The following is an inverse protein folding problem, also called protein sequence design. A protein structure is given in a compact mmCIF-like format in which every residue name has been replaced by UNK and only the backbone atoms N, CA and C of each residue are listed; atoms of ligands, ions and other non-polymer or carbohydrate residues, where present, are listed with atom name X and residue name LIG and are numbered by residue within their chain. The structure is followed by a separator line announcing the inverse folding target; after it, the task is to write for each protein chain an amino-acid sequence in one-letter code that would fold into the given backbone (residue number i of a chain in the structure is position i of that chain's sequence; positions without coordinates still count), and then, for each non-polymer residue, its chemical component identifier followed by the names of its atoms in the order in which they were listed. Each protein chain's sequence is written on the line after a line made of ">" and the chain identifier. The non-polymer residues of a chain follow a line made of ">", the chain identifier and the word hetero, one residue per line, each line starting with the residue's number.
data_IF_122776146169
#
_entry.id   IF_122776146169
#
_cell.length_a   1.000
_cell.length_b   1.000
_cell.length_c   1.000
_cell.angle_alpha   90.00
_cell.angle_beta   90.00
_cell.angle_gamma   90.00
#
_symmetry.space_group_name_H-M   'P 1'
#
loop_
_entity.id
_entity.type
_entity.pdbx_description
1 polymer ?
#
# COMPACT_ATOMS: atom_id res chain seq x y z
N UNK A 1 28.46 18.60 -17.56
CA UNK A 1 27.76 17.71 -16.64
C UNK A 1 27.05 19.06 -15.29
N UNK A 2 25.67 19.43 -14.94
CA UNK A 2 25.05 19.85 -13.95
C UNK A 2 24.57 18.51 -12.86
N UNK A 3 24.72 18.90 -11.67
CA UNK A 3 23.79 18.27 -10.94
C UNK A 3 22.16 18.86 -10.20
N UNK A 4 21.06 18.48 -10.36
CA UNK A 4 20.31 19.30 -9.71
C UNK A 4 19.07 18.10 -9.12
N UNK A 5 18.08 18.84 -8.46
CA UNK A 5 17.08 17.97 -7.25
C UNK A 5 15.92 17.65 -8.33
N UNK A 6 15.50 16.65 -8.37
CA UNK A 6 13.96 16.06 -9.31
C UNK A 6 13.02 16.42 -8.12
N UNK A 7 12.11 17.29 -8.44
CA UNK A 7 10.87 17.73 -7.70
C UNK A 7 9.96 16.80 -7.31
N UNK A 8 9.82 15.75 -8.39
CA UNK A 8 9.00 14.19 -8.26
C UNK A 8 9.75 13.68 -6.94
N UNK A 9 10.94 13.46 -6.94
CA UNK A 9 12.25 12.60 -5.77
C UNK A 9 12.55 13.30 -4.90
N UNK A 10 12.95 14.02 -5.28
CA UNK A 10 13.90 14.88 -4.26
C UNK A 10 14.95 14.28 -3.86
N UNK A 11 15.65 13.72 -5.12
CA UNK A 11 16.80 12.91 -5.21
C UNK A 11 17.37 13.51 -6.01
N UNK A 12 18.89 14.23 -5.51
CA UNK A 12 20.03 14.49 -6.48
C UNK A 12 20.38 13.21 -7.80
N UNK A 13 19.79 14.15 -8.61
CA UNK A 13 20.40 13.58 -10.05
C UNK A 13 21.26 14.24 -10.85
N UNK A 14 21.84 13.63 -12.41
CA UNK A 14 22.78 14.10 -12.55
C UNK A 14 22.86 13.72 -14.34
N UNK A 15 22.72 14.44 -15.35
CA UNK A 15 23.00 13.97 -16.54
C UNK A 15 23.91 13.41 -17.34
N UNK A 16 24.22 12.06 -17.08
CA UNK A 16 26.03 11.85 -18.00
C UNK A 16 25.71 12.04 -19.62
N UNK A 17 26.75 11.69 -20.36
CA UNK A 17 26.95 11.30 -21.59
C UNK A 17 25.65 10.38 -22.09
N UNK A 18 24.98 10.74 -23.23
CA UNK A 18 24.12 10.57 -24.24
C UNK A 18 22.37 10.29 -23.50
N UNK A 19 22.54 11.61 -22.91
CA UNK A 19 21.26 12.08 -21.94
C UNK A 19 21.03 11.04 -20.81
N UNK A 20 22.00 10.04 -20.18
CA UNK A 20 21.23 9.10 -19.44
C UNK A 20 21.53 9.87 -17.53
N UNK A 21 20.39 9.45 -17.32
CA UNK A 21 19.86 10.20 -15.40
C UNK A 21 20.65 9.09 -14.98
N UNK A 22 21.30 9.66 -13.97
CA UNK A 22 21.96 8.83 -12.69
C UNK A 22 21.76 9.06 -11.51
N UNK A 23 21.11 8.79 -10.85
CA UNK A 23 21.10 9.22 -9.05
C UNK A 23 22.62 9.39 -8.22
N UNK A 24 23.10 10.53 -7.87
CA UNK A 24 23.83 10.42 -7.41
C UNK A 24 24.41 9.72 -6.07
N UNK A 25 23.54 9.76 -4.75
CA UNK A 25 23.78 8.73 -4.20
C UNK A 25 24.34 7.64 -4.41
N UNK A 26 23.83 6.75 -6.02
CA UNK A 26 24.26 5.54 -6.78
C UNK A 26 25.31 5.43 -6.75
N UNK A 27 25.83 6.45 -7.50
CA UNK A 27 27.19 6.82 -8.26
C UNK A 27 28.19 6.67 -7.12
N UNK A 28 27.95 7.82 -5.65
CA UNK A 28 28.57 7.90 -5.00
C UNK A 28 29.10 6.58 -4.39
N UNK A 29 27.82 6.17 -3.82
CA UNK A 29 27.96 4.48 -3.14
C UNK A 29 28.91 3.39 -4.01
N UNK A 30 28.54 3.42 -5.55
CA UNK A 30 29.49 2.51 -6.44
C UNK A 30 30.87 3.06 -5.97
N UNK A 31 30.99 3.96 -6.05
CA UNK A 31 32.97 4.36 -6.03
C UNK A 31 33.84 4.63 -5.10
N UNK A 32 32.29 4.76 -3.79
CA UNK A 32 33.29 4.60 -2.01
C UNK A 32 33.07 3.61 -1.46
N UNK A 33 32.23 3.41 -1.86
CA UNK A 33 31.33 1.88 -0.29
C UNK A 33 31.14 0.94 -1.01
N UNK A 34 31.80 -0.41 -0.52
CA UNK A 34 31.44 -1.79 -0.59
C UNK A 34 30.93 -2.24 -0.40
N UNK A 35 30.44 -3.22 -1.13
CA UNK A 35 28.94 -3.86 -1.37
C UNK A 35 29.10 -5.10 -1.23
N UNK A 36 30.06 -5.99 -0.13
CA UNK A 36 30.79 -7.87 -0.42
C UNK A 36 29.38 -8.29 -0.56
N UNK A 37 27.60 -7.67 0.05
CA UNK A 37 26.42 -8.81 0.33
C UNK A 37 25.85 -8.60 -1.39
N UNK A 38 26.30 -7.67 -1.98
CA UNK A 38 25.72 -7.08 -3.48
C UNK A 38 24.03 -6.77 -3.35
N UNK A 39 23.71 -5.86 -1.93
CA UNK A 39 22.75 -5.74 -1.88
C UNK A 39 21.93 -4.52 -2.77
N UNK A 40 21.04 -4.42 -3.46
CA UNK A 40 20.71 -3.88 -4.31
C UNK A 40 20.30 -2.15 -4.29
N UNK A 41 20.40 -1.95 -3.33
CA UNK A 41 19.49 -0.47 -2.58
C UNK A 41 20.73 0.04 -2.16
N UNK A 42 20.96 1.65 -2.31
CA UNK A 42 21.30 2.59 -1.36
C UNK A 42 20.48 3.49 -0.24
N UNK A 43 20.43 3.34 0.59
CA UNK A 43 19.67 3.82 1.44
C UNK A 43 20.35 5.35 2.45
N UNK A 44 19.82 6.15 2.47
CA UNK A 44 20.60 7.33 3.37
C UNK A 44 19.95 7.44 4.64
N UNK A 45 20.83 7.02 5.62
CA UNK A 45 20.66 6.91 7.43
C UNK A 45 19.68 7.93 7.72
N UNK A 46 19.70 9.39 7.64
CA UNK A 46 18.72 10.38 7.97
C UNK A 46 17.67 10.72 7.09
N UNK A 47 17.57 9.73 6.26
CA UNK A 47 16.09 9.84 5.29
C UNK A 47 16.09 11.48 4.23
N UNK A 48 17.50 11.96 4.33
CA UNK A 48 17.50 13.49 3.83
C UNK A 48 18.29 12.84 2.28
N UNK A 49 17.13 12.97 1.02
CA UNK A 49 17.70 12.34 -0.32
C UNK A 49 18.69 13.19 -0.79
N UNK A 50 19.02 14.17 -0.41
CA UNK A 50 19.56 15.43 -1.12
C UNK A 50 21.30 15.38 -0.01
N UNK A 51 21.56 14.54 0.84
CA UNK A 51 22.87 14.45 1.24
C UNK A 51 23.07 13.18 1.08
N UNK A 52 24.25 13.68 0.18
CA UNK A 52 25.01 12.83 -0.54
C UNK A 52 26.53 12.05 0.07
N UNK A 53 26.85 12.61 1.47
CA UNK A 53 27.80 12.25 2.03
C UNK A 53 28.12 11.12 2.19
N UNK A 54 29.32 10.09 2.00
CA UNK A 54 29.18 8.83 2.31
C UNK A 54 29.37 8.49 3.33
N UNK A 55 29.55 9.16 4.63
CA UNK A 55 28.68 8.74 5.65
C UNK A 55 27.33 8.38 6.23
N UNK A 56 26.81 9.16 5.30
CA UNK A 56 25.24 8.87 5.20
C UNK A 56 24.59 8.08 4.29
N UNK A 57 25.37 7.30 3.50
CA UNK A 57 25.04 6.15 2.62
C UNK A 57 25.68 5.03 2.89
N UNK A 58 24.85 3.66 2.66
CA UNK A 58 25.03 2.47 2.87
C UNK A 58 23.88 1.69 1.82
N UNK A 59 24.42 0.41 1.94
CA UNK A 59 23.73 -0.40 1.04
C UNK A 59 22.95 -1.42 1.61
N UNK A 60 20.85 -1.87 1.32
CA UNK A 60 20.05 -2.30 1.94
C UNK A 60 19.63 -3.07 0.99
N UNK A 61 19.13 -4.26 1.44
CA UNK A 61 18.00 -4.56 0.81
C UNK A 61 16.32 -3.84 0.95
N UNK A 62 15.88 -4.32 -0.01
CA UNK A 62 14.14 -3.44 0.00
C UNK A 62 13.59 -3.27 1.12
N UNK A 63 13.57 -4.57 2.42
CA UNK A 63 13.25 -5.03 3.72
C UNK A 63 13.44 -4.06 4.60
N UNK A 64 14.91 -4.60 4.65
CA UNK A 64 16.25 -3.05 5.64
C UNK A 64 15.64 -1.70 5.15
N UNK A 65 15.35 -1.40 4.51
CA UNK A 65 15.37 0.34 3.83
C UNK A 65 14.33 0.70 4.43
N UNK A 66 12.82 -0.37 4.35
CA UNK A 66 11.26 0.07 5.05
C UNK A 66 11.53 0.32 6.30
N UNK A 67 12.19 -1.00 6.78
CA UNK A 67 11.82 -1.02 8.14
C UNK A 67 13.17 0.19 9.08
N UNK A 68 14.33 0.81 8.18
CA UNK A 68 14.57 1.89 8.45
C UNK A 68 14.11 3.18 8.56
N UNK A 69 13.06 3.34 7.71
CA UNK A 69 12.25 3.98 7.50
C UNK A 69 10.92 4.13 8.36
N UNK A 70 10.36 2.92 9.05
CA UNK A 70 9.60 3.03 10.26
C UNK A 70 10.19 3.05 11.50
N UNK A 71 11.30 2.26 11.37
CA UNK A 71 12.34 2.53 13.07
C UNK A 71 12.51 3.62 13.32
N UNK A 72 13.57 4.17 12.53
CA UNK A 72 14.40 5.00 12.63
C UNK A 72 13.83 6.68 12.18
N UNK A 73 13.03 6.36 11.00
CA UNK A 73 12.84 8.15 10.28
C UNK A 73 11.60 8.24 10.90
N UNK A 74 10.25 7.34 12.08
CA UNK A 74 9.21 7.67 12.46
C UNK A 74 8.20 7.77 11.31
N UNK A 75 8.45 7.24 10.22
CA UNK A 75 7.22 7.49 8.89
C UNK A 75 6.17 6.89 9.54
N UNK A 76 5.52 7.44 9.39
CA UNK A 76 3.84 7.21 9.42
C UNK A 76 2.95 6.29 9.00
N UNK A 77 2.67 5.15 9.92
CA UNK A 77 1.55 4.18 8.73
C UNK A 77 0.36 5.02 8.58
N UNK A 78 0.16 5.36 7.36
CA UNK A 78 -1.40 5.95 7.93
C UNK A 78 -2.42 4.85 7.71
N UNK A 79 -2.12 3.53 7.67
CA UNK A 79 -3.37 2.32 8.17
C UNK A 79 -3.25 1.88 9.28
N UNK A 80 -2.30 2.46 10.05
CA UNK A 80 -2.28 1.68 11.46
C UNK A 80 -3.56 1.99 12.48
N UNK A 81 -4.19 0.97 12.81
CA UNK A 81 -5.60 0.59 13.75
C UNK A 81 -6.61 0.61 12.76
N UNK A 82 -6.53 1.07 11.50
CA UNK A 82 -7.72 1.50 10.40
C UNK A 82 -8.46 -0.31 10.08
N UNK A 83 -9.72 -0.45 10.78
CA UNK A 83 -9.87 -1.85 10.34
C UNK A 83 -11.19 -1.53 9.60
N UNK A 84 -12.16 -2.80 8.85
CA UNK A 84 -13.43 -2.48 8.69
C UNK A 84 -13.54 -1.30 7.62
N UNK A 85 -14.76 -0.71 7.89
CA UNK A 85 -15.10 0.58 7.28
C UNK A 85 -14.11 2.09 7.36
N UNK A 86 -13.12 1.55 8.01
CA UNK A 86 -12.53 2.73 8.52
C UNK A 86 -10.77 2.75 7.40
N UNK A 87 -10.58 1.16 7.29
CA UNK A 87 -9.77 0.87 6.29
C UNK A 87 -10.29 1.19 4.89
N UNK A 88 -8.82 2.13 4.41
CA UNK A 88 -9.47 2.98 3.22
C UNK A 88 -9.89 2.08 2.08
N UNK A 89 -9.21 0.82 1.98
CA UNK A 89 -9.75 -0.08 0.57
C UNK A 89 -10.86 -1.17 1.12
N UNK A 90 -11.14 -0.33 2.57
CA UNK A 90 -12.71 -1.64 2.43
C UNK A 90 -13.50 -1.26 1.77
N UNK A 91 -14.32 -2.14 1.50
CA UNK A 91 -15.45 -2.09 0.50
C UNK A 91 -16.74 -2.33 1.17
N UNK A 92 -18.04 -1.59 1.61
CA UNK A 92 -19.06 -2.38 1.94
C UNK A 92 -19.78 -2.82 0.81
N UNK A 93 -20.38 -4.26 2.16
CA UNK A 93 -20.83 -5.69 1.34
C UNK A 93 -22.24 -5.45 2.10
N UNK A 94 -23.55 -6.50 0.54
CA UNK A 94 -24.98 -6.30 1.02
C UNK A 94 -25.13 -7.96 1.02
N UNK A 95 -25.38 -8.58 2.13
CA UNK A 95 -26.05 -10.34 1.95
C UNK A 95 -27.50 -10.39 2.11
N UNK A 96 -27.95 -10.73 0.98
CA UNK A 96 -29.50 -11.10 0.57
C UNK A 96 -29.70 -12.86 0.80
N UNK A 97 -30.26 -13.56 2.48
CA UNK A 97 -30.69 -14.62 1.87
C UNK A 97 -31.70 -14.96 1.07
N UNK A 98 -31.41 -15.84 0.42
CA UNK A 98 -31.94 -16.21 -0.56
C UNK A 98 -33.65 -17.00 0.06
N UNK A 99 -33.29 -17.37 1.50
CA UNK A 99 -34.89 -18.28 1.88
C UNK A 99 -35.68 -17.34 2.42
N UNK A 100 -34.77 -16.51 2.91
CA UNK A 100 -36.37 -15.43 4.04
C UNK A 100 -36.34 -14.11 2.88
N UNK A 101 -35.36 -13.79 2.07
CA UNK A 101 -34.87 -12.15 1.71
C UNK A 101 -34.61 -11.28 3.09
N UNK A 102 -34.20 -11.65 3.42
CA UNK A 102 -33.30 -10.92 5.08
C UNK A 102 -32.03 -10.17 4.28
N UNK A 103 -31.85 -8.96 4.62
CA UNK A 103 -31.34 -7.95 3.85
C UNK A 103 -29.84 -7.84 5.25
N UNK A 104 -28.82 -8.08 5.26
CA UNK A 104 -27.80 -7.69 6.26
C UNK A 104 -26.85 -6.95 5.45
N UNK A 105 -26.73 -5.70 6.02
CA UNK A 105 -25.45 -4.90 5.61
C UNK A 105 -24.15 -4.88 6.37
N UNK A 106 -22.85 -5.16 5.89
CA UNK A 106 -21.82 -4.76 6.64
C UNK A 106 -21.08 -3.76 6.00
N UNK A 107 -20.15 -3.47 6.38
CA UNK A 107 -19.08 -2.30 6.83
C UNK A 107 -17.70 -2.41 5.97
N UNK A 108 -17.44 -3.50 6.06
CA UNK A 108 -17.11 -4.67 5.17
C UNK A 108 -16.94 -6.12 4.91
N UNK A 109 -16.46 -6.79 3.60
CA UNK A 109 -16.35 -8.18 3.83
C UNK A 109 -15.56 -9.16 4.66
N UNK A 110 -14.86 -8.54 5.42
CA UNK A 110 -14.29 -8.54 6.62
C UNK A 110 -15.05 -9.24 7.91
N UNK A 111 -16.08 -7.73 7.72
CA UNK A 111 -16.92 -8.20 9.17
C UNK A 111 -17.45 -9.50 8.88
N UNK A 112 -18.24 -10.18 7.93
CA UNK A 112 -18.96 -11.13 7.11
C UNK A 112 -18.49 -12.35 7.80
N UNK A 113 -16.96 -12.51 7.16
CA UNK A 113 -15.93 -13.22 7.43
C UNK A 113 -15.93 -13.99 9.19
N UNK A 114 -16.12 -13.05 10.27
CA UNK A 114 -16.48 -13.02 11.40
C UNK A 114 -17.52 -13.97 12.07
N UNK A 115 -18.59 -13.90 10.90
CA UNK A 115 -19.73 -14.76 10.92
C UNK A 115 -19.41 -16.12 10.26
N UNK A 116 -17.98 -16.64 10.01
CA UNK A 116 -17.92 -17.91 9.11
C UNK A 116 -17.99 -17.54 7.65
N UNK A 117 -18.61 -16.45 6.99
CA UNK A 117 -18.53 -16.47 5.50
C UNK A 117 -16.55 -16.33 4.88
N UNK A 118 -16.46 -16.49 3.53
CA UNK A 118 -15.34 -16.14 3.43
C UNK A 118 -15.46 -15.14 2.24
N UNK A 119 -14.22 -14.35 2.56
CA UNK A 119 -14.31 -12.71 1.77
C UNK A 119 -14.13 -12.82 0.25
N UNK A 120 -12.98 -14.21 -0.15
CA UNK A 120 -13.32 -14.11 -1.34
C UNK A 120 -14.25 -14.97 -2.28
N UNK A 121 -15.18 -15.50 -1.94
CA UNK A 121 -16.25 -15.95 -2.11
C UNK A 121 -17.07 -14.78 -2.37
N UNK A 122 -17.21 -13.81 -1.47
CA UNK A 122 -18.40 -12.92 -1.51
C UNK A 122 -17.70 -12.24 -2.42
N UNK A 123 -16.33 -11.49 -2.55
CA UNK A 123 -16.13 -10.93 -3.55
C UNK A 123 -16.13 -11.55 -5.33
N UNK A 124 -16.19 -12.64 -5.11
CA UNK A 124 -16.54 -12.96 -6.78
C UNK A 124 -18.48 -12.80 -6.90
N UNK A 125 -19.14 -12.68 -5.66
CA UNK A 125 -20.44 -13.05 -5.83
C UNK A 125 -20.50 -11.56 -6.48
N UNK A 126 -19.95 -10.27 -5.47
CA UNK A 126 -19.99 -8.70 -6.12
C UNK A 126 -19.59 -8.65 -7.64
N UNK A 127 -18.59 -9.23 -7.48
CA UNK A 127 -18.05 -9.66 -8.91
C UNK A 127 -18.75 -10.35 -10.66
N UNK A 128 -19.85 -11.17 -9.87
CA UNK A 128 -21.03 -11.83 -10.52
C UNK A 128 -19.86 -12.97 -11.22
N UNK A 129 -18.90 -13.58 -10.60
CA UNK A 129 -17.86 -14.67 -10.76
C UNK A 129 -18.82 -15.91 -10.12
N UNK A 130 -19.47 -15.46 -9.26
CA UNK A 130 -20.56 -16.60 -8.44
C UNK A 130 -22.22 -16.25 -8.33
N UNK A 131 -23.02 -16.98 -8.25
CA UNK A 131 -24.68 -16.69 -8.26
C UNK A 131 -24.77 -16.42 -6.75
N UNK A 132 -24.20 -17.19 -5.66
CA UNK A 132 -24.19 -16.91 -3.80
C UNK A 132 -23.34 -17.57 -3.63
N UNK A 133 -23.26 -16.86 -2.35
CA UNK A 133 -22.33 -18.06 -1.07
C UNK A 133 -23.01 -17.72 0.28
N UNK A 134 -23.43 -19.55 0.33
CA UNK A 134 -23.62 -19.68 1.87
C UNK A 134 -25.27 -19.59 1.87
N UNK A 135 -25.74 -19.49 0.94
CA UNK A 135 -27.31 -19.25 0.36
C UNK A 135 -27.94 -17.76 0.80
N UNK A 136 -26.86 -16.47 0.34
CA UNK A 136 -26.61 -15.43 0.85
C UNK A 136 -26.16 -15.03 -1.18
N UNK A 137 -27.05 -13.93 -1.36
CA UNK A 137 -26.31 -13.49 -2.66
C UNK A 137 -25.98 -11.87 -1.84
N UNK A 138 -24.80 -11.55 -2.85
CA UNK A 138 -23.62 -10.42 -2.21
C UNK A 138 -23.47 -9.86 -3.73
N UNK A 139 -23.22 -8.15 -3.12
CA UNK A 139 -23.30 -7.14 -3.84
C UNK A 139 -22.55 -6.13 -3.18
N UNK A 140 -21.53 -4.93 -3.43
CA UNK A 140 -21.66 -4.20 -3.25
C UNK A 140 -22.25 -3.07 -3.05
N UNK A 141 -22.29 -2.19 -1.46
CA UNK A 141 -23.24 -1.04 -1.13
C UNK A 141 -22.60 0.11 -2.07
N UNK A 142 -24.21 0.44 -2.36
CA UNK A 142 -24.41 1.44 -2.93
C UNK A 142 -24.26 2.74 -2.67
N UNK A 143 -24.37 3.96 -2.83
CA UNK A 143 -25.02 5.37 -1.68
C UNK A 143 -26.22 5.25 -1.20
N UNK A 144 -27.23 4.73 -2.41
CA UNK A 144 -28.76 4.31 -2.40
C UNK A 144 -28.83 3.39 -1.42
N UNK A 145 -27.88 1.99 -1.06
CA UNK A 145 -28.32 1.31 -0.33
C UNK A 145 -28.34 1.30 0.77
N UNK A 146 -27.25 2.68 1.14
CA UNK A 146 -26.76 2.73 2.87
C UNK A 146 -27.86 3.69 3.06
N UNK A 147 -28.69 4.52 2.37
CA UNK A 147 -29.79 5.55 2.91
C UNK A 147 -30.69 5.03 3.28
N UNK A 148 -31.26 3.85 2.69
CA UNK A 148 -32.19 3.00 2.82
C UNK A 148 -32.47 2.71 4.38
N UNK A 149 -31.13 2.75 5.14
CA UNK A 149 -31.16 2.42 6.85
C UNK A 149 -31.50 3.45 7.74
N UNK A 150 -31.06 5.06 7.31
CA UNK A 150 -31.87 6.06 8.56
C UNK A 150 -32.95 6.41 8.48
N UNK A 151 -33.99 5.59 8.00
CA UNK A 151 -35.19 6.05 7.74
C UNK A 151 -36.27 5.15 8.46
N UNK A 152 -35.47 4.19 8.93
CA UNK A 152 -36.37 3.04 9.77
C UNK A 152 -35.60 2.57 11.21
#
# INVERSE_FOLDING_TARGET
>A
MSIYICKRTGYAQITLARRQRALVHRLVALAFLDNPECKPQVNHKNGKRSDNRIQNLEWVTGSENILHAFHQLDRANLHEGKFSGEHPTSKAVIATNMATGAISVYESAMDAVRLGFDSGCISRCCAGLSRFHRGHTWMFASVETLTQKVAA
#
